data_IF_724318283636
#
_entry.id   IF_724318283636
#
_cell.length_a   1.000
_cell.length_b   1.000
_cell.length_c   1.000
_cell.angle_alpha   90.00
_cell.angle_beta   90.00
_cell.angle_gamma   90.00
#
_symmetry.space_group_name_H-M   'P 1'
#
loop_
_entity.id
_entity.type
_entity.pdbx_description
1 polymer ?
#
# COMPACT_ATOMS: atom_id res chain seq x y z
N UNK A 1 28.91 7.02 -29.97
CA UNK A 1 27.90 6.80 -30.38
C UNK A 1 27.50 5.14 -29.85
N UNK A 2 25.88 5.58 -28.79
CA UNK A 2 25.27 4.89 -28.08
C UNK A 2 23.71 4.55 -29.27
N UNK A 3 24.24 4.07 -30.47
CA UNK A 3 23.65 3.70 -31.48
C UNK A 3 22.94 2.24 -31.42
N UNK A 4 22.67 1.10 -30.38
CA UNK A 4 21.90 0.32 -30.07
C UNK A 4 20.77 0.39 -30.41
N UNK A 5 19.93 0.08 -31.66
CA UNK A 5 18.48 0.17 -31.78
C UNK A 5 18.04 -0.67 -31.28
N UNK A 6 17.05 -0.27 -29.86
CA UNK A 6 16.49 -0.87 -29.05
C UNK A 6 15.38 -2.23 -29.75
N UNK A 7 15.59 -3.44 -29.25
CA UNK A 7 15.42 -4.37 -30.51
C UNK A 7 13.42 -4.36 -30.31
N UNK A 8 12.71 -4.70 -31.21
CA UNK A 8 11.57 -4.09 -31.67
C UNK A 8 10.71 -4.34 -30.18
N UNK A 9 10.37 -3.57 -29.46
CA UNK A 9 9.57 -3.83 -28.51
C UNK A 9 8.28 -4.33 -28.42
N UNK A 10 8.13 -5.49 -27.56
CA UNK A 10 6.79 -6.24 -27.84
C UNK A 10 5.19 -5.09 -27.07
N UNK A 11 4.63 -4.46 -27.32
CA UNK A 11 3.94 -3.76 -26.82
C UNK A 11 2.27 -4.17 -26.66
N UNK A 12 1.91 -3.48 -25.68
CA UNK A 12 2.03 -2.52 -24.55
C UNK A 12 2.90 -3.42 -23.70
N UNK A 13 4.06 -2.53 -23.12
CA UNK A 13 4.38 -3.44 -21.63
C UNK A 13 3.46 -3.04 -20.49
N UNK A 14 3.40 -4.42 -19.68
CA UNK A 14 2.86 -4.73 -18.69
C UNK A 14 3.73 -4.37 -17.47
N UNK A 15 3.57 -2.98 -16.44
CA UNK A 15 4.37 -2.91 -15.46
C UNK A 15 3.38 -3.21 -14.44
N UNK A 16 4.11 -3.44 -13.18
CA UNK A 16 3.06 -3.85 -12.33
C UNK A 16 3.52 -3.65 -11.13
N UNK A 17 3.19 -2.40 -9.99
CA UNK A 17 3.57 -2.50 -8.34
C UNK A 17 3.18 -2.98 -8.01
N UNK A 18 3.71 -3.99 -7.22
CA UNK A 18 3.73 -5.09 -6.40
C UNK A 18 4.01 -4.93 -4.53
N UNK A 19 4.33 -3.17 -4.55
CA UNK A 19 4.87 -3.04 -3.36
C UNK A 19 4.09 -3.38 -2.00
N UNK A 20 3.17 -3.82 -2.19
CA UNK A 20 2.22 -4.17 -1.34
C UNK A 20 1.51 -5.07 -1.14
N UNK A 21 1.73 -6.16 -1.95
CA UNK A 21 1.15 -7.48 -2.15
C UNK A 21 1.91 -8.86 -1.89
N UNK A 22 2.95 -8.94 -2.26
CA UNK A 22 4.28 -9.89 -1.22
C UNK A 22 3.72 -10.56 -0.37
N UNK A 23 3.22 -9.84 0.99
CA UNK A 23 2.85 -10.36 2.16
C UNK A 23 1.50 -11.42 2.50
N UNK A 24 0.42 -10.92 1.15
CA UNK A 24 -1.04 -11.06 1.25
C UNK A 24 -1.06 -12.36 0.09
N UNK A 25 -0.64 -11.72 -1.45
CA UNK A 25 -0.96 -12.34 -2.39
C UNK A 25 0.21 -13.12 -3.50
N UNK A 26 0.02 -14.22 -4.19
CA UNK A 26 1.00 -14.33 -4.95
C UNK A 26 1.45 -13.29 -6.36
N UNK A 27 2.27 -12.66 -5.95
CA UNK A 27 2.54 -11.30 -7.09
C UNK A 27 4.37 -11.57 -7.34
N UNK A 28 4.13 -12.67 -7.82
CA UNK A 28 5.38 -13.24 -8.63
C UNK A 28 4.78 -12.91 -9.96
N UNK A 29 5.98 -12.39 -11.07
CA UNK A 29 5.86 -12.13 -12.49
C UNK A 29 5.08 -13.06 -13.27
N UNK A 30 5.41 -14.29 -12.98
CA UNK A 30 4.74 -15.23 -14.21
C UNK A 30 2.74 -15.16 -13.63
N UNK A 31 2.42 -15.16 -11.93
CA UNK A 31 1.47 -14.97 -11.64
C UNK A 31 0.64 -13.96 -11.87
N UNK A 32 1.44 -12.46 -12.05
CA UNK A 32 0.91 -11.14 -12.42
C UNK A 32 0.88 -11.51 -14.00
N UNK A 33 1.54 -12.01 -14.60
CA UNK A 33 1.53 -11.88 -16.12
C UNK A 33 2.52 -10.51 -16.85
N UNK A 34 3.45 -9.84 -15.71
CA UNK A 34 3.70 -8.89 -16.28
C UNK A 34 5.02 -8.91 -16.51
N UNK A 35 5.60 -8.37 -17.55
CA UNK A 35 6.54 -7.87 -18.10
C UNK A 35 7.94 -7.22 -17.35
N UNK A 36 7.31 -6.14 -16.27
CA UNK A 36 8.17 -5.47 -14.88
C UNK A 36 7.41 -5.61 -13.66
N UNK A 37 7.79 -5.69 -12.82
CA UNK A 37 7.13 -5.48 -11.38
C UNK A 37 8.09 -4.97 -10.74
N UNK A 38 8.26 -4.15 -10.19
CA UNK A 38 8.71 -3.40 -8.73
C UNK A 38 7.87 -4.21 -7.42
N UNK A 39 8.52 -4.02 -6.45
CA UNK A 39 8.52 -4.49 -5.18
C UNK A 39 9.49 -3.61 -4.10
N UNK A 40 8.62 -3.39 -2.55
CA UNK A 40 9.93 -2.78 -2.06
C UNK A 40 9.51 -3.54 -0.38
N UNK A 41 11.16 -3.90 -0.14
CA UNK A 41 11.66 -4.84 0.78
C UNK A 41 11.21 -4.22 1.91
N UNK A 42 10.74 -3.01 2.57
CA UNK A 42 10.31 -2.51 3.66
C UNK A 42 8.92 -2.93 3.79
N UNK A 43 8.07 -3.05 2.84
CA UNK A 43 6.83 -3.51 2.86
C UNK A 43 6.77 -5.12 3.52
N UNK A 44 7.53 -5.63 3.00
CA UNK A 44 7.30 -7.29 3.31
C UNK A 44 8.66 -7.65 4.72
N UNK A 45 8.59 -6.84 5.69
CA UNK A 45 9.33 -6.24 7.00
C UNK A 45 10.34 -6.70 6.39
N UNK A 46 11.50 -6.12 5.28
CA UNK A 46 12.96 -6.43 4.75
C UNK A 46 13.78 -5.00 5.01
N UNK A 47 14.69 -5.40 4.95
CA UNK A 47 15.89 -3.82 4.89
C UNK A 47 14.88 -2.94 4.34
N UNK A 48 15.02 -1.69 5.04
CA UNK A 48 14.42 -0.13 4.20
C UNK A 48 15.76 0.15 3.35
N UNK A 49 15.46 1.25 2.54
CA UNK A 49 15.76 1.85 1.42
C UNK A 49 16.38 0.64 0.34
N UNK A 50 15.80 -0.23 0.44
CA UNK A 50 15.77 -1.33 -0.99
C UNK A 50 14.57 -2.02 -1.59
N UNK A 51 14.36 -1.33 -2.71
CA UNK A 51 13.75 -1.86 -4.00
C UNK A 51 14.07 -3.11 -4.96
N UNK A 52 13.01 -4.27 -5.58
CA UNK A 52 13.01 -5.01 -6.30
C UNK A 52 12.73 -5.32 -7.36
N UNK A 53 13.53 -4.19 -8.84
CA UNK A 53 12.72 -4.79 -10.30
C UNK A 53 13.15 -5.92 -10.87
N UNK A 54 11.54 -6.29 -10.99
CA UNK A 54 12.08 -7.72 -11.63
C UNK A 54 11.65 -7.21 -13.06
N UNK A 55 12.53 -7.50 -14.30
CA UNK A 55 12.71 -7.24 -15.84
C UNK A 55 12.62 -8.00 -16.27
N UNK A 56 11.37 -8.28 -17.60
CA UNK A 56 11.86 -10.02 -18.43
C UNK A 56 13.15 -9.13 -19.54
N UNK A 57 13.66 -10.14 -19.64
CA UNK A 57 14.64 -9.64 -20.87
C UNK A 57 14.72 -9.47 -21.90
N UNK A 58 13.28 -9.58 -22.52
CA UNK A 58 12.53 -8.85 -23.98
C UNK A 58 12.49 -7.64 -23.72
N UNK A 59 12.04 -7.22 -22.33
CA UNK A 59 11.99 -5.46 -22.19
C UNK A 59 13.06 -4.53 -22.59
N UNK A 60 13.82 -3.45 -23.24
CA UNK A 60 14.91 -2.48 -23.29
C UNK A 60 14.65 -1.95 -21.50
N UNK A 61 15.58 -1.88 -21.15
CA UNK A 61 15.31 -0.97 -19.70
C UNK A 61 16.79 -0.56 -19.98
N UNK A 62 16.88 1.55 -20.16
CA UNK A 62 18.15 1.97 -20.20
C UNK A 62 18.42 2.55 -18.79
N UNK A 63 19.50 2.73 -18.22
CA UNK A 63 19.80 3.68 -17.03
C UNK A 63 19.47 4.87 -16.91
N UNK A 64 18.82 4.96 -15.62
CA UNK A 64 18.58 6.91 -15.42
C UNK A 64 19.94 7.69 -14.67
N UNK A 65 20.55 7.00 -14.33
CA UNK A 65 21.86 7.67 -13.89
C UNK A 65 23.15 6.72 -14.65
N UNK A 66 24.41 7.49 -14.88
CA UNK A 66 25.36 7.31 -15.37
C UNK A 66 26.50 7.13 -13.81
N UNK A 67 27.07 5.87 -14.49
CA UNK A 67 28.56 5.01 -13.30
C UNK A 67 28.96 3.81 -14.13
N UNK A 68 29.16 2.85 -13.10
CA UNK A 68 29.79 1.56 -13.28
C UNK A 68 28.50 0.64 -13.75
N UNK A 69 29.15 -0.26 -14.32
CA UNK A 69 28.45 -1.66 -14.96
C UNK A 69 27.68 -2.51 -13.81
N UNK A 70 27.65 -2.10 -12.53
CA UNK A 70 26.59 -2.94 -11.40
C UNK A 70 25.03 -3.01 -11.63
N UNK A 71 24.78 -3.85 -11.27
CA UNK A 71 23.56 -4.44 -11.78
C UNK A 71 22.92 -4.61 -13.22
N UNK A 72 23.99 -5.35 -14.09
CA UNK A 72 23.99 -4.81 -15.56
C UNK A 72 23.58 -4.05 -16.03
N UNK A 73 24.70 -2.67 -16.00
CA UNK A 73 24.91 -1.43 -16.16
C UNK A 73 23.13 -0.66 -15.95
N UNK A 74 22.31 -1.48 -15.05
CA UNK A 74 20.95 -0.41 -14.90
C UNK A 74 20.71 0.64 -14.16
N UNK A 75 21.97 0.02 -12.48
CA UNK A 75 22.10 0.88 -11.38
C UNK A 75 23.34 0.57 -10.81
N UNK A 76 24.32 2.22 -11.39
CA UNK A 76 25.38 2.15 -11.24
C UNK A 76 25.67 2.35 -9.13
N UNK A 77 26.73 2.07 -8.74
CA UNK A 77 27.05 2.16 -7.45
C UNK A 77 27.20 0.67 -6.92
N UNK A 78 28.22 0.43 -5.60
CA UNK A 78 28.76 -0.65 -5.09
C UNK A 78 26.89 -1.39 -4.96
N UNK A 79 27.06 -2.79 -4.87
CA UNK A 79 26.02 -3.24 -4.47
C UNK A 79 25.80 -3.72 -2.82
N UNK A 80 24.67 -3.17 -2.26
CA UNK A 80 24.33 -3.37 -0.84
C UNK A 80 24.04 -4.93 -0.49
N UNK A 81 24.96 -5.47 -0.36
CA UNK A 81 25.14 -6.86 -0.09
C UNK A 81 24.18 -7.54 0.68
N UNK A 82 24.38 -6.90 1.96
CA UNK A 82 23.54 -6.96 3.24
C UNK A 82 22.28 -6.51 2.86
N UNK A 83 21.98 -5.82 2.44
CA UNK A 83 20.88 -5.49 2.46
C UNK A 83 19.78 -6.60 1.29
N UNK A 84 20.47 -6.57 0.19
CA UNK A 84 20.10 -7.95 -0.69
C UNK A 84 20.11 -8.97 0.03
N UNK A 85 20.56 -9.80 0.74
CA UNK A 85 20.35 -10.76 1.43
C UNK A 85 19.33 -10.74 2.50
N UNK A 86 19.19 -9.42 3.22
CA UNK A 86 18.25 -9.46 3.89
C UNK A 86 16.73 -9.37 3.19
N UNK A 87 16.80 -8.70 2.36
CA UNK A 87 15.52 -8.69 1.55
C UNK A 87 15.29 -10.25 0.38
N UNK A 88 15.83 -10.75 0.37
CA UNK A 88 15.94 -12.09 -0.02
C UNK A 88 15.39 -13.34 0.73
N UNK A 89 15.83 -13.12 2.20
CA UNK A 89 15.06 -13.59 3.26
C UNK A 89 13.57 -13.38 3.92
N UNK A 90 13.95 -11.99 3.50
CA UNK A 90 11.87 -11.58 3.75
C UNK A 90 11.51 -11.98 2.54
N UNK A 91 11.46 -11.86 1.61
CA UNK A 91 10.66 -12.59 0.30
C UNK A 91 10.62 -13.94 0.77
N UNK A 92 11.81 -14.87 1.11
CA UNK A 92 11.46 -16.27 1.69
C UNK A 92 9.61 -16.38 2.55
N UNK A 93 10.23 -15.77 3.93
CA UNK A 93 9.32 -15.71 4.46
C UNK A 93 8.12 -15.36 4.29
N UNK A 94 7.87 -13.69 3.51
CA UNK A 94 6.59 -13.64 2.98
C UNK A 94 5.64 -14.87 2.19
N UNK A 95 6.34 -15.10 1.12
CA UNK A 95 6.28 -16.45 0.89
C UNK A 95 5.96 -17.58 1.82
N UNK A 96 6.44 -18.20 2.97
CA UNK A 96 6.43 -19.79 3.37
C UNK A 96 5.09 -19.42 4.24
N UNK A 97 4.74 -18.38 5.01
CA UNK A 97 3.41 -17.53 5.77
C UNK A 97 1.92 -16.97 5.15
N UNK A 98 2.53 -17.08 3.69
CA UNK A 98 1.65 -16.12 3.09
C UNK A 98 -0.40 -16.43 3.11
N UNK A 99 -0.52 -17.67 3.02
CA UNK A 99 -1.70 -17.83 2.93
C UNK A 99 -2.31 -17.58 4.17
N UNK A 100 -1.74 -18.29 5.36
CA UNK A 100 -2.17 -18.39 7.10
C UNK A 100 -1.91 -16.45 7.00
N UNK A 101 -1.41 -15.84 6.66
CA UNK A 101 -1.06 -14.58 7.02
C UNK A 101 -2.23 -13.78 6.53
N UNK A 102 -2.37 -14.59 5.19
CA UNK A 102 -3.98 -13.31 4.49
C UNK A 102 -4.81 -13.80 4.78
N UNK A 103 -5.46 -14.74 5.54
CA UNK A 103 -6.53 -15.49 6.35
C UNK A 103 -6.77 -15.05 7.14
N UNK A 104 -5.76 -14.42 8.12
CA UNK A 104 -5.62 -14.36 9.59
C UNK A 104 -5.96 -12.23 9.18
N UNK A 105 -4.93 -12.02 8.84
CA UNK A 105 -5.61 -9.98 8.25
C UNK A 105 -6.44 -10.00 7.87
N UNK A 106 -7.14 -10.68 6.73
CA UNK A 106 -8.53 -10.11 6.08
C UNK A 106 -9.51 -10.49 7.46
N UNK A 107 -9.75 -11.36 8.17
CA UNK A 107 -10.59 -11.76 9.28
C UNK A 107 -11.01 -10.43 9.97
N UNK A 108 -9.55 -9.97 10.75
CA UNK A 108 -9.63 -9.09 11.43
C UNK A 108 -9.89 -7.67 10.63
N UNK A 109 -9.30 -7.41 9.21
CA UNK A 109 -9.72 -6.28 8.43
C UNK A 109 -11.78 -6.45 8.49
N UNK A 110 -12.17 -7.65 8.19
CA UNK A 110 -13.26 -7.54 8.03
C UNK A 110 -14.62 -7.32 9.51
N UNK A 111 -13.60 -7.67 10.40
CA UNK A 111 -14.23 -7.63 11.44
C UNK A 111 -14.17 -5.96 11.77
N UNK A 112 -12.82 -5.23 11.50
CA UNK A 112 -12.37 -3.95 11.67
C UNK A 112 -14.01 -3.13 10.71
N UNK A 113 -14.61 -3.64 9.87
CA UNK A 113 -15.16 -2.57 8.31
C UNK A 113 -16.51 -2.60 9.32
N UNK A 114 -16.81 -3.92 10.03
CA UNK A 114 -18.18 -4.85 10.33
C UNK A 114 -18.27 -3.68 11.65
N UNK A 115 -16.90 -3.21 12.69
CA UNK A 115 -17.48 -2.74 13.65
C UNK A 115 -17.72 -0.92 13.42
N UNK A 116 -16.85 -0.27 12.38
CA UNK A 116 -17.02 0.83 12.00
C UNK A 116 -18.21 1.05 11.38
N UNK A 117 -18.97 0.42 9.99
CA UNK A 117 -20.15 0.55 9.58
C UNK A 117 -20.99 0.53 10.42
N UNK A 118 -21.04 -0.71 12.03
CA UNK A 118 -21.74 -0.46 12.85
C UNK A 118 -22.00 0.53 14.02
N UNK A 119 -21.32 1.34 14.44
CA UNK A 119 -20.57 2.55 14.84
C UNK A 119 -21.07 3.59 14.56
N UNK A 120 -20.69 3.92 13.06
CA UNK A 120 -20.86 4.72 12.53
C UNK A 120 -21.56 4.61 10.87
N UNK A 121 -22.91 4.83 11.18
CA UNK A 121 -23.80 4.65 9.91
C UNK A 121 -23.53 5.14 8.91
N UNK A 122 -23.01 6.73 9.16
CA UNK A 122 -22.91 7.33 7.92
C UNK A 122 -21.31 6.68 7.46
N UNK A 123 -20.48 6.36 7.93
CA UNK A 123 -19.62 5.69 7.28
C UNK A 123 -19.78 4.92 6.17
N UNK A 124 -19.01 4.94 4.95
CA UNK A 124 -18.87 3.99 3.94
C UNK A 124 -17.39 3.10 3.33
N UNK A 125 -17.43 1.65 2.88
CA UNK A 125 -16.77 1.21 2.78
C UNK A 125 -16.11 1.94 0.96
N UNK A 126 -14.58 2.34 1.55
CA UNK A 126 -14.55 2.87 -0.39
C UNK A 126 -14.25 1.56 -1.00
N UNK A 127 -14.68 1.30 -2.20
CA UNK A 127 -14.43 0.72 -3.28
C UNK A 127 -14.72 -1.00 -2.51
N UNK A 128 -14.38 -1.95 -3.40
CA UNK A 128 -15.10 -3.29 -3.10
C UNK A 128 -14.64 -4.48 -1.83
N UNK A 129 -15.99 -4.75 -1.32
CA UNK A 129 -15.79 -4.82 0.03
C UNK A 129 -15.19 -6.85 -0.04
N UNK A 130 -15.40 -7.52 -1.40
CA UNK A 130 -14.99 -8.60 -2.30
C UNK A 130 -13.51 -8.69 -2.73
N UNK A 131 -12.70 -7.69 -3.19
CA UNK A 131 -12.35 -7.56 -3.94
C UNK A 131 -11.16 -6.59 -3.26
N UNK A 132 -10.34 -6.92 -2.35
CA UNK A 132 -9.78 -6.13 -1.63
C UNK A 132 -8.35 -7.06 -0.66
N UNK A 133 -7.00 -6.29 -0.69
CA UNK A 133 -5.88 -7.30 -0.60
C UNK A 133 -6.44 -7.04 1.14
N UNK A 134 -5.61 -8.21 2.13
CA UNK A 134 -6.05 -8.38 3.53
C UNK A 134 -5.62 -7.29 4.06
N UNK A 135 -4.68 -6.43 4.33
CA UNK A 135 -4.75 -5.71 5.16
C UNK A 135 -5.33 -4.50 4.53
N UNK A 136 -6.02 -3.77 4.18
CA UNK A 136 -6.81 -2.14 3.84
C UNK A 136 -8.05 -2.38 3.99
N UNK A 137 -8.15 -1.24 5.00
CA UNK A 137 -9.94 -0.77 5.09
C UNK A 137 -9.77 0.54 4.54
N UNK A 138 -10.47 1.05 3.91
CA UNK A 138 -10.60 2.77 3.73
C UNK A 138 -12.06 2.90 3.84
N UNK A 139 -12.32 4.10 4.35
CA UNK A 139 -13.44 4.54 4.54
C UNK A 139 -13.50 6.21 4.03
N UNK A 140 -14.85 6.43 3.64
CA UNK A 140 -15.37 7.61 2.99
C UNK A 140 -16.33 7.72 4.66
N UNK A 141 -16.35 8.91 5.14
CA UNK A 141 -16.92 9.58 6.49
C UNK A 141 -17.24 10.78 6.20
N UNK A 142 -18.19 11.35 5.78
CA UNK A 142 -19.02 12.38 5.25
C UNK A 142 -18.92 13.42 6.45
N UNK A 143 -18.88 14.48 5.64
CA UNK A 143 -18.81 16.10 7.14
C UNK A 143 -17.16 15.77 8.19
N UNK A 144 -16.43 14.84 7.61
CA UNK A 144 -15.17 14.67 8.59
C UNK A 144 -13.90 14.81 7.92
N UNK A 145 -12.91 15.87 8.26
CA UNK A 145 -12.03 16.24 7.72
C UNK A 145 -10.70 15.12 8.04
N UNK A 146 -10.41 14.40 7.12
CA UNK A 146 -9.69 13.37 6.85
C UNK A 146 -7.99 13.61 7.68
N UNK A 147 -7.44 14.93 7.30
CA UNK A 147 -6.43 15.33 7.68
C UNK A 147 -6.48 15.13 9.69
N UNK A 148 -7.41 16.04 10.01
CA UNK A 148 -7.56 16.15 10.90
C UNK A 148 -7.85 15.28 11.97
N UNK A 149 -8.96 14.09 11.59
CA UNK A 149 -9.12 12.75 12.17
C UNK A 149 -7.95 12.19 12.11
N UNK A 150 -7.30 11.93 11.32
CA UNK A 150 -5.22 11.40 11.43
C UNK A 150 -4.74 12.20 12.54
N UNK A 151 -4.98 13.20 13.09
CA UNK A 151 -4.15 14.17 13.91
C UNK A 151 -5.11 13.42 15.13
N UNK A 152 -6.41 13.39 15.48
CA UNK A 152 -6.87 12.99 16.90
C UNK A 152 -6.63 11.19 16.22
N UNK A 153 -6.76 10.56 16.08
CA UNK A 153 -6.42 9.00 15.97
C UNK A 153 -4.80 9.31 16.59
N UNK A 154 -4.12 10.04 16.02
CA UNK A 154 -2.79 9.75 16.18
C UNK A 154 -2.63 10.09 18.19
N UNK A 155 -3.19 11.22 18.31
CA UNK A 155 -3.17 11.35 19.70
C UNK A 155 -3.67 10.15 20.58
N UNK A 156 -4.67 9.24 19.71
CA UNK A 156 -5.20 8.02 20.74
C UNK A 156 -4.27 7.30 20.25
N UNK A 157 -3.10 6.77 19.75
CA UNK A 157 -1.96 5.89 19.85
C UNK A 157 -1.93 5.64 18.82
N UNK A 158 -3.33 5.70 17.77
CA UNK A 158 -3.72 4.79 16.17
C UNK A 158 -2.94 5.76 15.24
N UNK A 159 -2.06 4.82 14.38
CA UNK A 159 -1.49 5.55 13.35
C UNK A 159 -2.56 5.20 12.01
N UNK A 160 -2.56 5.84 11.55
CA UNK A 160 -3.86 5.62 10.30
C UNK A 160 -3.18 6.38 9.00
N UNK A 161 -4.15 6.42 8.06
CA UNK A 161 -3.90 7.58 6.76
C UNK A 161 -5.07 8.34 6.56
N UNK A 162 -4.81 9.27 6.04
CA UNK A 162 -5.90 10.28 5.48
C UNK A 162 -6.33 10.05 3.80
N UNK A 163 -5.19 9.48 3.54
CA UNK A 163 -5.19 9.15 1.91
C UNK A 163 -4.22 8.25 1.44
N UNK A 164 -3.86 8.38 0.28
CA UNK A 164 -2.53 7.56 -0.87
C UNK A 164 -1.11 8.16 0.61
N UNK A 165 -0.52 7.52 0.81
CA UNK A 165 0.79 7.92 1.32
C UNK A 165 1.48 8.60 0.84
N UNK A 166 1.47 8.27 -0.65
CA UNK A 166 3.04 8.50 -1.63
C UNK A 166 2.03 10.32 -1.80
N UNK A 167 0.87 10.69 -1.95
CA UNK A 167 0.00 12.26 -2.40
C UNK A 167 0.93 12.94 -1.66
N UNK A 168 2.21 13.14 -0.81
CA UNK A 168 2.53 14.16 -0.46
C UNK A 168 1.69 15.52 0.26
N UNK A 169 2.26 16.35 0.97
CA UNK A 169 1.34 17.54 1.54
C UNK A 169 0.93 18.44 0.61
N UNK A 170 0.93 18.28 -0.84
CA UNK A 170 -0.06 18.64 -1.93
C UNK A 170 -1.16 18.49 -2.35
N UNK A 171 -1.85 17.49 -2.02
CA UNK A 171 -2.95 16.76 -2.41
C UNK A 171 -3.60 17.06 -1.31
N UNK A 172 -5.06 18.05 -1.80
CA UNK A 172 -6.17 18.55 -0.60
C UNK A 172 -7.05 17.15 -0.64
N UNK A 173 -7.36 16.34 -1.28
CA UNK A 173 -8.57 15.28 -1.44
C UNK A 173 -7.60 14.24 -2.19
N UNK A 174 -8.70 12.45 -1.79
CA UNK A 174 -8.13 11.46 -2.55
C UNK A 174 -8.82 11.18 -3.70
N UNK A 175 -7.17 11.39 -4.84
CA UNK A 175 -8.23 11.13 -5.87
C UNK A 175 -8.37 10.11 -6.20
N UNK A 176 -7.84 8.71 -5.65
CA UNK A 176 -8.89 7.54 -5.85
C UNK A 176 -10.55 8.11 -5.57
N UNK A 177 -11.15 8.36 -3.85
CA UNK A 177 -12.48 8.55 -3.87
C UNK A 177 -13.15 9.35 -4.73
N UNK A 178 -12.40 10.29 -5.43
CA UNK A 178 -12.34 11.81 -6.26
C UNK A 178 -13.14 10.78 -7.61
N UNK A 179 -12.25 9.96 -7.81
CA UNK A 179 -12.49 9.28 -9.41
C UNK A 179 -13.52 8.43 -8.99
N UNK A 180 -14.13 7.66 -8.14
CA UNK A 180 -15.34 6.55 -7.70
C UNK A 180 -16.68 7.46 -7.31
N UNK A 181 -16.24 8.83 -7.07
CA UNK A 181 -17.55 9.84 -6.79
C UNK A 181 -17.74 10.84 -7.04
N UNK A 182 -16.63 11.37 -8.08
CA UNK A 182 -16.43 12.33 -8.64
C UNK A 182 -16.98 14.10 -7.37
N UNK A 183 -16.82 13.54 -6.41
CA UNK A 183 -17.22 14.23 -4.94
C UNK A 183 -15.46 15.05 -4.61
N UNK A 184 -15.69 16.37 -4.55
CA UNK A 184 -14.07 16.40 -3.89
C UNK A 184 -14.26 16.88 -1.99
N UNK A 185 -15.64 17.05 -1.70
CA UNK A 185 -16.24 16.91 -0.47
C UNK A 185 -15.80 15.66 0.08
N UNK A 186 -16.51 14.45 0.00
CA UNK A 186 -16.05 12.93 0.26
C UNK A 186 -14.72 12.62 0.16
N UNK A 187 -13.85 12.87 -0.97
CA UNK A 187 -12.98 12.78 -1.23
C UNK A 187 -11.75 13.28 -0.22
N UNK A 188 -11.96 14.58 0.52
CA UNK A 188 -11.59 15.16 1.83
C UNK A 188 -11.84 13.90 2.91
N UNK A 189 -13.00 13.53 2.89
CA UNK A 189 -13.64 13.13 4.21
C UNK A 189 -12.90 11.13 4.54
N UNK A 190 -11.76 11.10 4.07
CA UNK A 190 -11.62 9.91 4.08
C UNK A 190 -10.58 9.27 5.25
N UNK A 191 -10.48 8.23 5.72
CA UNK A 191 -9.00 7.60 6.36
C UNK A 191 -9.25 6.36 5.92
N UNK A 192 -7.45 5.54 6.38
CA UNK A 192 -7.05 4.39 5.90
C UNK A 192 -6.73 3.71 7.07
N UNK A 193 -6.88 2.41 7.24
CA UNK A 193 -6.29 1.23 8.00
C UNK A 193 -5.95 0.68 7.39
N UNK A 194 -4.34 0.56 7.96
CA UNK A 194 -3.32 -0.81 6.91
C UNK A 194 -2.96 -1.63 8.12
N UNK A 195 -3.69 -2.82 7.81
CA UNK A 195 -3.41 -3.88 9.24
C UNK A 195 -1.76 -4.36 9.29
N UNK A 196 -1.52 -5.37 10.46
CA UNK A 196 -0.35 -5.85 10.35
C UNK A 196 -0.08 -7.42 10.22
N UNK A 197 0.59 -8.18 10.10
CA UNK A 197 0.77 -9.36 10.48
C UNK A 197 0.48 -9.25 12.09
N UNK A 198 0.99 -8.60 12.86
CA UNK A 198 0.68 -8.39 14.14
C UNK A 198 0.02 -7.69 14.85
N UNK A 199 -1.09 -7.47 13.92
CA UNK A 199 -2.42 -6.83 14.06
C UNK A 199 -2.94 -7.53 15.10
N UNK A 200 -3.61 -7.68 16.27
CA UNK A 200 -4.45 -8.07 17.25
C UNK A 200 -6.13 -8.10 17.03
N UNK A 201 -7.07 -8.90 17.66
CA UNK A 201 -8.52 -8.71 18.12
C UNK A 201 -8.36 -6.96 18.74
N UNK A 202 -7.57 -6.89 19.52
CA UNK A 202 -7.14 -5.62 20.88
C UNK A 202 -7.31 -4.78 20.20
N UNK A 203 -6.39 -4.91 18.87
CA UNK A 203 -5.95 -3.40 17.85
C UNK A 203 -6.95 -2.80 17.63
N UNK A 204 -7.97 -3.60 17.01
CA UNK A 204 -8.92 -3.58 16.13
C UNK A 204 -10.27 -2.76 17.48
N UNK A 205 -10.57 -3.36 18.38
CA UNK A 205 -11.18 -2.83 19.38
C UNK A 205 -10.97 -1.30 19.50
N UNK A 206 -10.02 -1.29 20.25
CA UNK A 206 -9.13 -0.20 20.21
C UNK A 206 -9.26 1.11 19.15
N UNK A 207 -9.15 0.89 18.19
CA UNK A 207 -8.86 1.65 16.80
C UNK A 207 -10.36 1.82 16.65
N UNK A 208 -11.53 0.96 16.81
CA UNK A 208 -12.86 1.04 16.52
C UNK A 208 -13.26 2.37 17.65
N UNK A 209 -13.05 2.18 18.82
CA UNK A 209 -13.39 3.16 19.55
C UNK A 209 -12.25 4.45 19.80
N UNK A 210 -11.13 4.41 19.28
CA UNK A 210 -10.81 5.58 19.15
C UNK A 210 -11.43 6.41 17.87
N UNK A 211 -11.97 5.73 16.73
CA UNK A 211 -12.64 6.25 15.74
C UNK A 211 -13.92 7.17 16.13
N UNK A 212 -14.38 6.66 16.78
CA UNK A 212 -16.02 6.83 17.46
C UNK A 212 -15.93 8.26 18.31
N UNK A 213 -14.91 8.11 18.80
CA UNK A 213 -14.77 9.25 19.71
C UNK A 213 -13.89 10.20 19.05
N UNK A 214 -13.11 10.23 18.29
CA UNK A 214 -12.29 11.40 17.98
C UNK A 214 -13.72 11.99 16.12
N UNK A 215 -14.19 11.01 15.46
CA UNK A 215 -15.67 11.45 15.43
C UNK A 215 -16.71 12.50 15.71
N UNK A 216 -16.72 11.98 17.14
CA UNK A 216 -17.70 12.45 17.50
C UNK A 216 -17.28 13.64 18.32
N UNK A 217 -16.16 13.80 18.62
CA UNK A 217 -15.23 15.00 19.00
C UNK A 217 -15.51 16.37 17.83
N UNK A 218 -15.38 15.66 16.73
CA UNK A 218 -15.34 16.70 15.28
C UNK A 218 -16.45 17.14 15.21
N UNK A 219 -17.75 16.55 15.23
CA UNK A 219 -19.21 16.59 15.08
C UNK A 219 -19.55 17.97 16.36
N UNK A 220 -19.10 17.76 17.15
CA UNK A 220 -19.83 18.88 18.30
C UNK A 220 -18.36 19.93 17.86
N UNK A 221 -17.73 20.38 17.61
CA UNK A 221 -17.24 21.44 17.16
C UNK A 221 -17.40 22.31 15.95
N UNK A 222 -17.89 21.62 15.17
CA UNK A 222 -18.65 22.03 13.29
C UNK A 222 -20.10 22.79 13.96
#
# INVERSE_FOLDING_TARGET
SLSRAAPETRFPVLHVDAAQSSLYLDAGPHTLRADVVSYDAQKILGPKGLGVLFRDFSVPLAPITGGGSQERGIRPGTENVAGIVGTAIAFQLAKDGRAARAKKVAALRDELIQRVVKALPNASLTGSAKRRIANNAHFTIPGVDGDYLTILMDTEGIAVSPRSACSGSGGAWSHVVHALTHDDALARNTIRFSLGPTTTKKDIENAVSALVRSVHRMRLQS
#
